data_IF_881226654379
#
_entry.id   IF_881226654379
#
_cell.length_a   1.000
_cell.length_b   1.000
_cell.length_c   1.000
_cell.angle_alpha   90.00
_cell.angle_beta   90.00
_cell.angle_gamma   90.00
#
_symmetry.space_group_name_H-M   'P 1'
#
loop_
_entity.id
_entity.type
_entity.pdbx_description
1 polymer ?
#
# COMPACT_ATOMS: atom_id res chain seq x y z
N UNK A 1 19.87 31.00 -19.43
CA UNK A 1 19.94 30.58 -20.01
C UNK A 1 18.43 29.74 -19.51
N UNK A 2 16.99 30.13 -20.64
CA UNK A 2 16.40 29.12 -20.04
C UNK A 2 16.25 27.94 -20.46
N UNK A 3 16.03 27.00 -19.49
CA UNK A 3 15.70 25.48 -19.47
C UNK A 3 14.46 25.29 -19.82
N UNK A 4 14.49 24.33 -21.17
CA UNK A 4 13.06 24.25 -21.58
C UNK A 4 12.12 23.10 -20.46
N UNK A 5 10.98 24.09 -20.26
CA UNK A 5 9.98 23.44 -19.28
C UNK A 5 10.02 21.36 -19.98
N UNK A 6 10.30 21.01 -19.90
CA UNK A 6 10.25 19.52 -20.61
C UNK A 6 8.79 19.10 -19.80
N UNK A 7 7.69 18.40 -20.90
CA UNK A 7 6.45 17.98 -19.75
C UNK A 7 7.45 16.82 -19.01
N UNK A 8 7.33 17.03 -17.80
CA UNK A 8 7.33 15.46 -17.02
C UNK A 8 6.02 15.18 -17.23
N UNK A 9 6.23 13.69 -18.18
CA UNK A 9 5.14 12.64 -18.12
C UNK A 9 4.77 12.17 -16.87
N UNK A 10 3.93 12.18 -16.38
CA UNK A 10 3.40 12.24 -15.10
C UNK A 10 3.86 10.72 -14.94
N UNK A 11 4.00 9.94 -14.30
CA UNK A 11 4.52 8.44 -14.16
C UNK A 11 2.92 7.71 -14.01
N UNK A 12 2.87 7.13 -14.90
CA UNK A 12 1.39 6.35 -15.16
C UNK A 12 1.12 5.53 -13.54
N UNK A 13 0.30 6.28 -12.85
CA UNK A 13 0.14 5.52 -11.75
C UNK A 13 -0.22 4.09 -11.88
N UNK A 14 0.76 3.43 -11.55
CA UNK A 14 0.63 1.52 -11.47
C UNK A 14 -0.84 1.37 -11.18
N UNK A 15 -1.76 1.10 -11.52
CA UNK A 15 -3.25 0.32 -11.02
C UNK A 15 -2.22 -0.92 -10.11
N UNK A 16 -2.22 -0.86 -8.92
CA UNK A 16 -2.25 -2.27 -8.33
C UNK A 16 -3.55 -3.04 -8.07
N UNK A 17 -3.61 -4.45 -8.54
CA UNK A 17 -4.90 -5.02 -8.07
C UNK A 17 -5.41 -4.81 -6.54
N UNK A 18 -6.79 -4.58 -6.24
CA UNK A 18 -7.10 -4.37 -5.14
C UNK A 18 -6.94 -6.02 -4.23
N UNK A 19 -6.11 -6.17 -3.38
CA UNK A 19 -5.88 -7.14 -2.48
C UNK A 19 -6.78 -7.16 -1.33
N UNK A 20 -7.16 -7.77 -0.69
CA UNK A 20 -7.87 -8.31 0.71
C UNK A 20 -7.10 -7.78 1.61
N UNK A 21 -7.74 -7.74 2.57
CA UNK A 21 -6.86 -7.54 3.84
C UNK A 21 -6.04 -8.56 4.37
N UNK A 22 -6.51 -9.95 4.08
CA UNK A 22 -5.30 -11.00 4.57
C UNK A 22 -4.45 -10.79 3.86
N UNK A 23 -4.29 -11.01 2.43
CA UNK A 23 -3.13 -10.56 1.52
C UNK A 23 -1.93 -9.78 1.88
N UNK A 24 -2.55 -8.46 2.17
CA UNK A 24 -1.89 -7.21 2.49
C UNK A 24 -0.80 -7.41 3.98
N UNK A 25 -1.56 -8.11 5.02
CA UNK A 25 -1.20 -8.44 6.11
C UNK A 25 -0.24 -9.15 6.30
N UNK A 26 0.31 -10.27 4.98
CA UNK A 26 1.51 -10.70 5.00
C UNK A 26 1.49 -12.03 6.33
N UNK A 27 0.71 -12.80 6.89
CA UNK A 27 0.66 -13.57 8.25
C UNK A 27 1.03 -15.05 7.63
N UNK A 28 1.78 -15.09 7.82
CA UNK A 28 2.34 -16.59 7.77
C UNK A 28 2.48 -17.58 9.13
N UNK A 29 1.34 -18.39 9.24
CA UNK A 29 1.58 -19.12 10.85
C UNK A 29 2.37 -20.61 10.25
N UNK A 30 3.18 -20.90 11.17
CA UNK A 30 4.19 -21.90 10.57
C UNK A 30 3.90 -22.56 12.03
N UNK A 31 2.77 -23.56 12.49
CA UNK A 31 2.69 -24.45 13.84
C UNK A 31 2.31 -23.38 14.43
N UNK A 32 3.10 -23.46 15.88
CA UNK A 32 3.28 -22.50 16.72
C UNK A 32 3.54 -20.83 16.74
N UNK A 33 4.14 -20.40 15.42
CA UNK A 33 4.55 -19.69 15.15
C UNK A 33 3.86 -18.74 14.17
N UNK A 34 3.64 -17.51 14.35
CA UNK A 34 2.96 -16.43 13.49
C UNK A 34 3.96 -15.31 12.73
N UNK A 35 4.67 -15.47 11.81
CA UNK A 35 4.98 -13.73 11.16
C UNK A 35 4.09 -13.32 10.77
N UNK A 36 4.63 -11.90 11.09
CA UNK A 36 4.10 -11.05 10.82
C UNK A 36 4.66 -9.28 10.35
N UNK A 37 4.65 -9.10 8.73
CA UNK A 37 5.82 -8.21 8.71
C UNK A 37 5.43 -6.81 9.34
N UNK A 38 4.28 -6.70 9.99
CA UNK A 38 3.76 -5.50 10.46
C UNK A 38 3.60 -5.13 12.57
N UNK A 39 4.66 -6.41 12.67
CA UNK A 39 4.48 -6.68 14.10
C UNK A 39 4.93 -5.43 14.98
N UNK A 40 6.05 -4.61 14.46
CA UNK A 40 6.63 -3.21 14.83
C UNK A 40 5.22 -2.27 14.82
N UNK A 41 4.44 -2.39 13.98
CA UNK A 41 3.52 -1.38 14.02
C UNK A 41 2.55 -1.42 15.48
N UNK A 42 2.17 -0.50 15.82
CA UNK A 42 0.48 -0.51 16.99
C UNK A 42 -0.31 -1.09 15.82
N UNK A 43 -1.23 -2.01 16.88
CA UNK A 43 -2.20 -2.25 16.01
C UNK A 43 -3.79 -1.36 15.38
N UNK A 44 -3.79 -0.34 16.41
CA UNK A 44 -4.54 0.42 15.70
C UNK A 44 -4.07 1.23 14.42
N UNK A 45 -2.85 1.63 14.78
CA UNK A 45 -1.98 2.35 13.44
C UNK A 45 -2.07 1.52 12.01
N UNK A 46 -2.16 0.41 12.50
CA UNK A 46 -2.18 -0.40 11.08
C UNK A 46 -3.15 -0.79 10.89
N UNK A 47 -4.43 -0.99 11.53
CA UNK A 47 -5.88 -0.98 11.19
C UNK A 47 -6.20 0.23 10.46
N UNK A 48 -5.72 1.47 10.65
CA UNK A 48 -5.91 2.70 10.23
C UNK A 48 -5.25 2.61 8.65
N UNK A 49 -4.17 2.28 8.33
CA UNK A 49 -2.96 2.46 7.53
C UNK A 49 -3.80 1.38 6.32
N UNK A 50 -4.15 0.19 7.08
CA UNK A 50 -5.06 -1.17 5.84
C UNK A 50 -6.22 -0.53 5.21
N UNK A 51 -7.47 0.40 6.69
CA UNK A 51 -8.39 0.96 6.27
C UNK A 51 -7.72 2.09 4.66
N UNK A 52 -7.06 2.95 5.12
CA UNK A 52 -6.68 3.95 4.19
C UNK A 52 -6.50 3.27 2.78
N UNK A 53 -5.71 2.01 2.88
CA UNK A 53 -5.24 1.67 1.84
C UNK A 53 -6.08 0.77 0.50
N UNK A 54 -7.01 0.04 1.30
CA UNK A 54 -8.17 -0.67 0.93
C UNK A 54 -9.62 -0.13 0.83
N UNK A 55 -9.71 1.06 0.68
CA UNK A 55 -10.78 2.04 0.45
C UNK A 55 -10.06 3.00 -0.02
N UNK A 56 -8.43 3.23 -0.77
CA UNK A 56 -7.92 3.76 -1.26
C UNK A 56 -8.71 3.88 -3.01
N UNK A 57 -9.47 4.31 -3.39
CA UNK A 57 -9.76 4.74 -4.89
C UNK A 57 -9.04 5.73 -5.37
N UNK A 58 -8.56 5.82 -5.92
CA UNK A 58 -7.64 6.22 -7.28
C UNK A 58 -8.38 7.11 -8.00
N UNK A 59 -9.41 8.16 -7.95
CA UNK A 59 -9.91 9.11 -9.25
C UNK A 59 -8.76 9.23 -10.27
N UNK A 60 -7.92 8.26 -10.83
CA UNK A 60 -7.12 8.67 -11.90
C UNK A 60 -8.23 9.71 -13.08
N UNK A 61 -8.30 10.90 -13.09
CA UNK A 61 -8.71 11.79 -14.30
C UNK A 61 -9.26 10.87 -15.65
#
# INVERSE_FOLDING_TARGET
MSQPIVPLTVPKSRRFEKKSRNEILMKIRLEKVELTFFHSINQEVLETILDKVLFYDNPAQ
#
